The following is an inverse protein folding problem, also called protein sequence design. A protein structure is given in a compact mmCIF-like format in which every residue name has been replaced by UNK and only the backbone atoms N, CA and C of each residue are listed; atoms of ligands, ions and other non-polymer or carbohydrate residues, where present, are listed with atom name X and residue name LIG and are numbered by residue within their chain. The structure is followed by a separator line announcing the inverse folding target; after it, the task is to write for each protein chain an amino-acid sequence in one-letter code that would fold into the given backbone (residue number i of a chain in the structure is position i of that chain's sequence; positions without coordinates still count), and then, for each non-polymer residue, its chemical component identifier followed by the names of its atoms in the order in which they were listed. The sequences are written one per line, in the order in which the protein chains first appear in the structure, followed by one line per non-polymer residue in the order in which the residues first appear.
data_IF_312399003767
#
_entry.id   IF_312399003767
#
_cell.length_a   1.000
_cell.length_b   1.000
_cell.length_c   1.000
_cell.angle_alpha   90.00
_cell.angle_beta   90.00
_cell.angle_gamma   90.00
#
_symmetry.space_group_name_H-M   'P 1'
#
loop_
_entity.id
_entity.type
_entity.pdbx_description
1 polymer ?
#
# COMPACT_ATOMS: atom_id res chain seq x y z
N UNK A 1 68.60 17.34 27.71
CA UNK A 1 68.31 16.34 28.00
C UNK A 1 66.70 16.09 28.15
N UNK A 2 66.33 15.78 27.11
CA UNK A 2 64.82 15.47 26.93
C UNK A 2 64.44 13.73 27.49
N UNK A 3 63.78 13.60 28.31
CA UNK A 3 62.86 12.56 28.76
C UNK A 3 62.02 12.36 27.91
N UNK A 4 61.09 11.67 26.70
CA UNK A 4 60.18 11.49 26.54
C UNK A 4 59.35 10.57 27.08
N UNK A 5 58.31 11.29 27.46
CA UNK A 5 56.78 10.22 28.03
C UNK A 5 56.51 9.55 26.83
N UNK A 6 56.25 8.11 26.76
CA UNK A 6 55.59 7.57 26.33
C UNK A 6 54.11 7.36 26.65
N UNK A 7 53.11 7.80 25.65
CA UNK A 7 51.70 7.47 26.02
C UNK A 7 51.00 6.24 25.94
N UNK A 8 50.91 5.57 27.10
CA UNK A 8 49.65 4.06 27.06
C UNK A 8 48.51 4.23 26.38
N UNK A 9 48.48 4.19 24.82
CA UNK A 9 47.38 4.04 24.74
C UNK A 9 46.34 2.82 24.93
N UNK A 10 45.17 3.34 25.79
CA UNK A 10 44.30 2.60 26.68
C UNK A 10 43.38 2.33 25.56
N UNK A 11 43.55 0.86 24.70
CA UNK A 11 42.15 0.96 24.22
C UNK A 11 40.94 0.34 25.22
N UNK A 12 39.56 0.79 24.78
CA UNK A 12 38.37 0.60 25.33
C UNK A 12 38.02 -1.23 25.15
N UNK A 13 37.92 -1.78 26.44
CA UNK A 13 37.40 -2.83 26.47
C UNK A 13 36.11 -2.50 26.06
N UNK A 14 35.42 -2.74 25.00
CA UNK A 14 34.28 -2.80 24.65
C UNK A 14 33.55 -4.31 25.68
N UNK A 15 32.42 -3.78 26.46
CA UNK A 15 31.91 -4.54 27.62
C UNK A 15 30.68 -5.03 26.34
N UNK A 16 30.79 -6.44 25.45
CA UNK A 16 30.21 -7.16 24.54
C UNK A 16 28.50 -7.35 25.78
N UNK A 17 27.68 -6.95 25.00
CA UNK A 17 26.24 -7.71 25.93
C UNK A 17 26.43 -8.40 25.24
N UNK A 18 26.34 -10.11 26.00
CA UNK A 18 26.50 -10.83 25.22
C UNK A 18 24.66 -11.26 24.79
N UNK A 19 24.88 -11.09 24.00
CA UNK A 19 22.65 -11.10 23.15
C UNK A 19 22.59 -12.46 23.05
N UNK A 20 21.41 -13.34 23.79
CA UNK A 20 21.53 -14.67 23.23
C UNK A 20 21.13 -14.63 22.08
N UNK A 21 21.53 -15.35 21.28
CA UNK A 21 21.22 -16.15 19.97
C UNK A 21 20.91 -17.51 19.86
N UNK A 22 20.17 -18.01 18.83
CA UNK A 22 19.33 -19.18 18.29
C UNK A 22 20.57 -20.27 17.96
N UNK A 23 20.54 -20.97 18.45
CA UNK A 23 21.30 -22.06 17.88
C UNK A 23 20.32 -23.14 17.70
N UNK A 24 20.61 -23.96 16.87
CA UNK A 24 20.15 -25.11 15.99
C UNK A 24 21.26 -26.35 16.38
N UNK A 25 20.76 -27.67 17.24
CA UNK A 25 21.57 -28.74 17.75
C UNK A 25 21.22 -29.93 17.11
N UNK A 26 22.35 -31.00 16.75
CA UNK A 26 22.22 -32.51 16.78
C UNK A 26 22.79 -33.02 17.64
N UNK A 27 22.05 -33.64 18.18
CA UNK A 27 22.98 -34.95 19.36
C UNK A 27 21.70 -36.51 19.50
N UNK A 28 22.42 -36.96 20.27
CA UNK A 28 21.94 -38.22 20.40
C UNK A 28 21.81 -38.66 21.95
N UNK A 29 20.50 -38.85 22.40
CA UNK A 29 19.86 -39.45 23.99
C UNK A 29 20.66 -40.54 24.05
N UNK A 30 20.67 -40.80 25.79
CA UNK A 30 21.21 -41.78 26.21
C UNK A 30 20.78 -43.56 25.82
N UNK A 31 20.07 -43.27 24.90
CA UNK A 31 19.25 -44.40 23.97
C UNK A 31 20.03 -44.62 22.29
N UNK A 32 20.73 -43.89 22.18
CA UNK A 32 20.95 -43.64 20.60
C UNK A 32 20.16 -42.98 19.90
N UNK A 33 18.61 -42.56 20.28
CA UNK A 33 17.98 -41.57 19.10
C UNK A 33 18.55 -40.50 19.10
N UNK A 34 18.60 -40.30 17.59
CA UNK A 34 19.17 -38.88 17.28
C UNK A 34 18.42 -37.54 17.42
N UNK A 35 18.44 -36.87 17.86
CA UNK A 35 17.15 -35.40 18.38
C UNK A 35 17.58 -34.49 17.42
N UNK A 36 16.90 -33.56 17.25
CA UNK A 36 17.14 -31.89 16.78
C UNK A 36 16.52 -31.20 17.92
N UNK A 37 16.87 -29.83 17.70
CA UNK A 37 16.23 -29.00 18.25
C UNK A 37 16.97 -27.94 18.17
N UNK A 38 15.86 -26.81 18.63
CA UNK A 38 16.84 -25.12 18.71
C UNK A 38 16.25 -24.65 19.76
N UNK A 39 17.62 -23.73 20.12
CA UNK A 39 17.32 -23.15 21.58
C UNK A 39 18.17 -21.88 22.10
N UNK A 40 17.89 -20.68 22.58
CA UNK A 40 18.70 -19.36 22.47
C UNK A 40 19.97 -19.70 23.96
N UNK A 41 21.35 -19.79 23.65
CA UNK A 41 22.57 -19.14 24.24
C UNK A 41 23.36 -18.42 23.86
N UNK A 42 24.17 -18.35 25.02
CA UNK A 42 25.06 -16.96 24.72
C UNK A 42 26.40 -17.28 23.73
N UNK A 43 26.54 -18.78 23.76
CA UNK A 43 27.22 -19.07 23.15
C UNK A 43 27.68 -20.60 23.02
N UNK A 44 27.93 -21.25 21.66
CA UNK A 44 27.54 -23.09 21.73
C UNK A 44 28.04 -23.91 22.40
N UNK A 45 29.48 -23.16 23.09
CA UNK A 45 29.59 -24.18 24.21
C UNK A 45 29.05 -23.94 25.53
N UNK A 46 28.13 -22.84 25.94
CA UNK A 46 26.98 -22.97 27.09
C UNK A 46 26.04 -24.14 26.63
N UNK A 47 25.56 -23.96 25.68
CA UNK A 47 24.98 -24.78 25.02
C UNK A 47 24.97 -26.51 25.26
N UNK A 48 26.09 -26.39 24.62
CA UNK A 48 26.74 -28.01 24.66
C UNK A 48 26.52 -28.51 26.38
N UNK A 49 27.11 -27.88 27.50
CA UNK A 49 27.32 -28.32 28.48
C UNK A 49 25.94 -28.62 29.11
N UNK A 50 24.56 -27.37 28.83
CA UNK A 50 23.22 -27.69 29.15
C UNK A 50 22.77 -28.95 27.80
N UNK A 51 23.20 -29.22 27.17
CA UNK A 51 22.47 -30.70 26.45
C UNK A 51 23.14 -31.44 26.95
N UNK A 52 24.65 -31.55 27.66
CA UNK A 52 24.90 -32.88 28.14
C UNK A 52 23.96 -33.09 29.77
N UNK A 53 24.02 -32.06 30.30
CA UNK A 53 23.25 -31.58 31.92
C UNK A 53 21.82 -32.64 31.75
N UNK A 54 21.65 -32.20 30.45
CA UNK A 54 19.83 -32.77 30.12
C UNK A 54 20.37 -34.41 29.61
N UNK A 55 21.50 -34.67 29.51
CA UNK A 55 21.66 -36.33 28.68
C UNK A 55 21.92 -36.71 27.47
N UNK A 56 21.85 -35.65 26.47
CA UNK A 56 21.49 -35.72 25.34
C UNK A 56 23.57 -35.31 24.82
N UNK A 57 23.80 -35.90 24.38
CA UNK A 57 25.48 -36.03 23.95
C UNK A 57 25.27 -35.02 22.47
N UNK A 58 26.04 -33.82 22.54
CA UNK A 58 26.14 -32.98 21.60
C UNK A 58 26.62 -33.31 20.17
N UNK A 59 26.41 -33.15 18.83
CA UNK A 59 27.18 -33.83 18.05
C UNK A 59 27.41 -32.39 17.49
N UNK A 60 26.52 -31.76 16.44
CA UNK A 60 26.94 -30.31 15.81
C UNK A 60 25.78 -29.61 16.73
N UNK A 61 26.61 -28.33 16.81
CA UNK A 61 25.86 -27.13 17.38
C UNK A 61 26.51 -26.04 16.53
N UNK A 62 25.41 -25.52 15.65
CA UNK A 62 25.74 -24.18 14.94
C UNK A 62 24.44 -23.04 14.97
N UNK A 63 25.07 -22.07 14.99
CA UNK A 63 23.97 -20.78 15.20
C UNK A 63 23.22 -20.58 13.87
N UNK A 64 22.12 -20.94 14.20
CA UNK A 64 21.08 -20.67 13.33
C UNK A 64 21.23 -19.59 12.00
N UNK A 65 21.59 -20.25 11.28
CA UNK A 65 21.79 -18.93 9.80
C UNK A 65 20.61 -18.17 9.59
N UNK A 66 20.67 -17.34 9.77
CA UNK A 66 19.85 -16.04 9.29
C UNK A 66 19.46 -16.09 8.01
N UNK A 67 17.74 -16.07 7.44
CA UNK A 67 17.42 -16.62 6.21
C UNK A 67 17.70 -15.62 5.25
N UNK A 68 18.91 -16.06 4.24
CA UNK A 68 19.08 -14.74 3.44
C UNK A 68 17.77 -14.17 2.51
N UNK A 69 17.01 -14.97 2.32
CA UNK A 69 15.65 -15.05 1.95
C UNK A 69 14.37 -14.93 2.64
N UNK A 70 13.78 -14.55 3.31
CA UNK A 70 12.26 -15.08 3.78
C UNK A 70 12.00 -15.11 5.40
N UNK A 71 12.56 -15.38 6.08
CA UNK A 71 12.43 -15.26 7.85
C UNK A 71 11.99 -14.16 8.24
N UNK A 72 12.33 -13.01 7.82
CA UNK A 72 11.61 -11.88 8.41
C UNK A 72 9.97 -11.21 8.23
N UNK A 73 9.13 -12.32 7.63
CA UNK A 73 8.14 -12.14 7.06
C UNK A 73 7.56 -11.26 6.58
N UNK A 74 6.52 -11.38 5.59
CA UNK A 74 6.16 -10.26 4.87
C UNK A 74 5.89 -8.81 5.29
N UNK A 75 6.05 -7.82 4.73
CA UNK A 75 5.64 -6.24 5.45
C UNK A 75 4.46 -5.95 6.18
N UNK A 76 4.22 -5.64 7.40
CA UNK A 76 2.69 -5.29 7.65
C UNK A 76 2.18 -4.19 6.78
N UNK A 77 1.08 -5.02 6.32
CA UNK A 77 -0.22 -4.46 5.68
C UNK A 77 -0.84 -3.85 6.52
N UNK A 78 -1.74 -2.34 5.43
CA UNK A 78 -2.25 -1.89 5.94
C UNK A 78 -3.79 -2.82 6.56
N UNK A 79 -4.05 -3.56 5.77
CA UNK A 79 -5.26 -4.66 6.18
C UNK A 79 -4.94 -5.54 7.61
N UNK A 80 -3.76 -5.76 7.63
CA UNK A 80 -3.15 -6.37 8.87
C UNK A 80 -3.63 -5.58 10.28
N UNK A 81 -3.30 -3.88 10.05
CA UNK A 81 -3.95 -3.20 10.94
C UNK A 81 -5.47 -3.17 11.21
N UNK A 82 -5.93 -2.65 10.14
CA UNK A 82 -7.25 -2.82 10.20
C UNK A 82 -7.79 -4.31 10.85
N UNK A 83 -7.33 -5.50 11.00
CA UNK A 83 -7.95 -6.70 11.39
C UNK A 83 -7.42 -6.34 12.74
N UNK A 84 -6.23 -6.33 13.25
CA UNK A 84 -5.91 -5.49 14.77
C UNK A 84 -6.74 -5.06 15.32
N UNK A 85 -6.93 -3.72 14.61
CA UNK A 85 -7.81 -2.67 15.12
C UNK A 85 -9.43 -3.09 15.28
N UNK A 86 -10.09 -4.07 14.52
CA UNK A 86 -11.01 -5.00 14.82
C UNK A 86 -11.17 -5.55 15.50
N UNK A 87 -10.34 -6.77 15.86
CA UNK A 87 -9.91 -7.58 17.37
C UNK A 87 -9.99 -6.59 17.86
N UNK A 88 -9.19 -5.42 18.42
CA UNK A 88 -8.80 -4.81 19.82
C UNK A 88 -10.32 -4.37 20.18
N UNK A 89 -11.25 -3.55 19.06
CA UNK A 89 -12.24 -2.97 19.62
C UNK A 89 -13.41 -4.34 20.11
N UNK A 90 -13.44 -5.02 19.22
CA UNK A 90 -14.34 -6.19 19.71
C UNK A 90 -13.86 -7.00 21.44
N UNK A 91 -12.62 -6.95 21.50
CA UNK A 91 -12.08 -7.76 22.78
C UNK A 91 -12.03 -6.69 23.98
N UNK A 92 -11.86 -5.36 23.75
CA UNK A 92 -12.04 -4.25 24.39
C UNK A 92 -13.65 -4.44 24.82
N UNK A 93 -14.94 -4.52 24.10
CA UNK A 93 -15.99 -3.95 24.29
C UNK A 93 -16.97 -4.69 24.71
N UNK A 94 -16.06 -6.12 25.04
CA UNK A 94 -16.65 -7.49 25.59
C UNK A 94 -15.55 -7.69 27.12
N UNK A 95 -15.47 -6.35 27.07
CA UNK A 95 -14.10 -6.30 28.63
C UNK A 95 -13.05 -7.03 29.21
N UNK A 96 -12.48 -7.04 27.41
CA UNK A 96 -11.06 -7.71 27.94
C UNK A 96 -10.20 -6.83 27.95
N UNK A 97 -9.60 -7.23 28.77
CA UNK A 97 -8.19 -5.80 29.60
C UNK A 97 -7.00 -5.70 28.46
N UNK A 98 -6.92 -4.48 27.91
CA UNK A 98 -5.79 -4.33 26.70
C UNK A 98 -4.76 -5.29 26.59
N UNK A 99 -4.15 -5.22 27.68
CA UNK A 99 -2.77 -6.12 28.13
C UNK A 99 -3.11 -7.66 27.34
N UNK A 100 -3.92 -8.67 27.72
CA UNK A 100 -4.95 -9.59 27.36
C UNK A 100 -4.73 -9.70 25.84
N UNK A 101 -5.91 -8.62 25.36
CA UNK A 101 -6.42 -8.45 23.66
C UNK A 101 -5.18 -8.29 22.88
N UNK A 102 -4.41 -7.70 23.41
CA UNK A 102 -2.93 -8.07 22.77
C UNK A 102 -2.01 -8.89 22.67
N UNK A 103 -2.17 -9.71 23.76
CA UNK A 103 -1.15 -11.14 24.07
C UNK A 103 -2.58 -12.09 23.06
N UNK A 104 -3.71 -12.20 22.96
CA UNK A 104 -4.51 -13.16 22.48
C UNK A 104 -3.47 -12.85 20.37
N UNK A 105 -4.39 -11.34 20.27
CA UNK A 105 -3.89 -10.94 19.21
C UNK A 105 -2.64 -11.23 18.54
N UNK A 106 -1.28 -11.30 19.24
CA UNK A 106 -0.13 -11.94 19.29
C UNK A 106 -0.07 -13.01 18.73
N UNK A 107 -0.41 -13.86 19.68
CA UNK A 107 -0.14 -15.20 19.50
C UNK A 107 -0.93 -15.98 18.50
N UNK A 108 -2.12 -15.00 18.20
CA UNK A 108 -3.02 -15.99 16.98
C UNK A 108 -2.31 -15.31 15.43
N UNK A 109 -1.65 -14.29 15.10
CA UNK A 109 -1.33 -13.72 14.38
C UNK A 109 -0.41 -14.53 13.13
N UNK A 110 -0.65 -14.94 12.22
CA UNK A 110 0.12 -15.17 11.00
C UNK A 110 1.84 -15.18 10.46
N UNK A 111 1.57 -13.68 10.45
CA UNK A 111 3.04 -12.65 9.99
C UNK A 111 3.84 -12.47 11.30
N UNK A 112 4.96 -13.09 11.15
CA UNK A 112 6.08 -12.54 12.53
C UNK A 112 6.56 -11.05 12.67
N UNK A 113 5.88 -10.61 11.58
CA UNK A 113 6.24 -9.14 11.75
C UNK A 113 5.50 -8.02 12.85
N UNK A 114 4.22 -8.77 12.22
CA UNK A 114 2.76 -8.20 13.20
C UNK A 114 2.46 -8.35 14.32
N UNK A 115 3.27 -9.78 14.55
CA UNK A 115 3.33 -10.83 15.97
C UNK A 115 4.29 -9.66 17.03
N UNK A 116 5.47 -9.33 16.12
CA UNK A 116 6.60 -8.43 16.74
C UNK A 116 6.16 -7.23 17.00
N UNK A 117 5.30 -6.41 16.38
CA UNK A 117 5.10 -5.20 16.42
C UNK A 117 3.98 -5.75 17.48
N UNK A 118 2.84 -6.24 17.37
CA UNK A 118 2.06 -6.19 18.54
C UNK A 118 2.28 -6.68 20.03
N UNK A 119 3.44 -7.58 20.22
CA UNK A 119 4.02 -7.85 21.52
C UNK A 119 5.09 -6.51 22.20
N UNK A 120 5.66 -6.12 21.03
CA UNK A 120 6.35 -4.79 21.45
C UNK A 120 5.20 -3.87 21.80
N UNK A 121 4.63 -3.27 21.52
CA UNK A 121 3.43 -2.52 22.10
C UNK A 121 2.84 -3.04 23.38
N UNK A 122 2.16 -4.07 23.10
CA UNK A 122 2.07 -5.11 24.57
C UNK A 122 2.88 -4.78 25.94
N UNK A 123 4.74 -4.80 25.77
CA UNK A 123 5.26 -4.46 26.78
C UNK A 123 5.46 -3.12 26.69
N UNK A 124 5.20 -2.23 25.45
CA UNK A 124 5.24 -0.81 26.03
C UNK A 124 4.69 -0.79 26.95
N UNK A 125 3.25 -0.94 27.19
CA UNK A 125 1.43 -0.74 27.74
C UNK A 125 2.01 -1.45 29.50
N UNK A 126 2.27 -2.40 29.17
CA UNK A 126 2.67 -3.30 30.59
C UNK A 126 3.89 -2.55 31.59
N UNK A 127 4.93 -2.28 30.77
CA UNK A 127 5.91 -0.72 31.33
C UNK A 127 5.22 0.78 31.64
N UNK A 128 4.13 0.75 31.63
CA UNK A 128 3.21 1.79 32.01
C UNK A 128 2.93 2.90 30.63
N UNK A 129 3.29 2.68 29.69
CA UNK A 129 2.84 3.81 28.77
C UNK A 129 1.53 3.28 28.30
N UNK A 130 1.20 4.81 28.37
CA UNK A 130 -0.31 4.62 27.36
C UNK A 130 -0.25 4.10 26.00
N UNK A 131 -2.03 3.42 25.70
CA UNK A 131 -1.91 3.13 24.15
C UNK A 131 -1.40 4.17 22.96
N UNK A 132 -1.93 5.34 23.29
CA UNK A 132 -1.33 6.13 22.07
C UNK A 132 0.01 6.61 22.14
N UNK A 133 1.22 6.25 23.27
CA UNK A 133 2.66 6.57 23.54
C UNK A 133 2.99 5.42 22.67
N UNK A 134 2.66 3.87 23.01
CA UNK A 134 3.06 2.97 22.16
C UNK A 134 2.75 2.82 21.15
N UNK A 135 1.97 3.22 20.53
CA UNK A 135 1.57 3.19 19.18
C UNK A 135 1.87 4.45 18.54
N UNK A 136 2.17 5.51 19.03
CA UNK A 136 3.03 6.21 18.45
C UNK A 136 4.76 5.79 18.16
N UNK A 137 5.35 5.19 18.71
CA UNK A 137 6.34 4.65 18.26
C UNK A 137 6.45 3.87 16.93
N UNK A 138 5.53 3.92 15.98
CA UNK A 138 4.93 3.03 15.12
C UNK A 138 4.64 3.58 14.39
N UNK A 139 4.98 5.15 13.25
CA UNK A 139 4.09 5.90 12.30
C UNK A 139 3.96 5.47 11.61
N UNK A 140 4.70 4.45 10.66
CA UNK A 140 4.78 3.79 9.27
C UNK A 140 3.51 3.06 9.26
N UNK A 141 2.92 2.00 10.73
CA UNK A 141 2.10 1.37 10.74
C UNK A 141 0.66 1.81 11.06
N UNK A 142 0.97 2.81 11.99
CA UNK A 142 -0.36 4.01 12.74
C UNK A 142 -0.52 5.05 12.14
N UNK A 143 -1.01 5.37 11.32
CA UNK A 143 -1.00 6.36 11.09
C UNK A 143 -0.88 8.16 12.02
N UNK A 144 -1.40 9.46 11.31
CA UNK A 144 -1.66 10.50 12.30
C UNK A 144 -2.75 10.38 12.88
N UNK A 145 -3.89 10.41 11.96
CA UNK A 145 -5.43 9.97 12.43
C UNK A 145 -5.40 9.10 13.26
N UNK A 146 -4.93 7.68 13.41
CA UNK A 146 -5.50 6.86 14.67
C UNK A 146 -4.33 6.86 15.54
N UNK A 147 -3.88 7.36 15.62
CA UNK A 147 -2.79 8.14 16.63
C UNK A 147 -3.38 8.86 17.65
N UNK A 148 -3.92 9.87 16.79
CA UNK A 148 -4.71 11.36 17.77
C UNK A 148 -6.11 10.72 18.14
N UNK A 149 -6.81 9.60 17.29
CA UNK A 149 -8.23 9.22 17.74
C UNK A 149 -8.26 8.52 19.08
N UNK A 150 -6.91 7.74 18.59
CA UNK A 150 -6.52 6.67 20.39
C UNK A 150 -6.27 7.53 21.44
N UNK A 151 -5.79 8.69 21.42
CA UNK A 151 -5.05 9.59 21.70
C UNK A 151 -6.74 10.46 22.94
N UNK A 152 -7.59 10.57 22.12
CA UNK A 152 -8.71 11.25 22.44
C UNK A 152 -9.46 10.52 23.00
N UNK A 153 -9.39 9.32 22.71
CA UNK A 153 -10.53 7.95 23.21
C UNK A 153 -10.24 7.64 24.48
N UNK A 154 -8.64 7.63 24.67
CA UNK A 154 -7.90 6.97 26.10
C UNK A 154 -8.07 8.30 27.17
N UNK A 155 -8.01 9.66 26.39
CA UNK A 155 -8.62 11.06 27.49
C UNK A 155 -9.76 11.11 27.73
N UNK A 156 -10.53 10.45 27.10
CA UNK A 156 -12.05 10.63 27.27
C UNK A 156 -12.39 9.26 27.96
N UNK A 157 -11.70 8.07 28.32
CA UNK A 157 -11.84 6.58 28.83
C UNK A 157 -13.27 5.92 27.71
N UNK A 158 -12.87 6.26 26.55
CA UNK A 158 -13.64 5.86 25.61
C UNK A 158 -13.29 5.21 24.36
N UNK A 159 -11.89 4.18 24.87
CA UNK A 159 -11.59 3.97 24.09
C UNK A 159 -11.52 2.74 23.28
N UNK A 160 -12.38 1.58 23.63
CA UNK A 160 -13.59 0.63 23.35
C UNK A 160 -14.36 1.42 21.69
N UNK A 161 -14.85 2.67 22.01
CA UNK A 161 -15.77 2.98 21.14
C UNK A 161 -14.74 4.12 20.05
N UNK A 162 -13.79 4.05 19.92
CA UNK A 162 -12.91 5.20 19.21
C UNK A 162 -12.05 4.18 18.74
N UNK A 163 -11.62 2.88 18.86
CA UNK A 163 -11.10 1.46 18.02
C UNK A 163 -11.83 1.13 17.26
N UNK A 164 -13.53 0.95 17.46
CA UNK A 164 -14.11 0.32 16.64
C UNK A 164 -14.52 0.99 15.20
N UNK A 165 -14.39 2.87 15.68
CA UNK A 165 -14.72 4.13 14.99
C UNK A 165 -13.03 3.67 14.10
N UNK A 166 -12.37 3.81 14.23
CA UNK A 166 -11.42 3.31 13.87
C UNK A 166 -10.87 2.30 12.51
N UNK A 167 -11.63 1.22 13.64
CA UNK A 167 -11.74 -0.28 12.71
C UNK A 167 -12.41 0.00 11.04
N UNK A 168 -13.54 0.02 11.91
CA UNK A 168 -14.53 0.51 11.20
C UNK A 168 -13.86 1.30 9.53
N UNK A 169 -13.36 2.90 10.07
CA UNK A 169 -12.64 3.70 9.31
C UNK A 169 -11.47 3.07 8.11
N UNK A 170 -10.42 2.06 9.02
CA UNK A 170 -9.97 1.07 8.58
C UNK A 170 -10.07 -0.31 7.12
N UNK A 171 -11.19 -0.59 7.34
CA UNK A 171 -11.90 -1.74 7.04
C UNK A 171 -12.51 -1.23 5.10
N UNK A 172 -13.24 -0.01 5.67
CA UNK A 172 -13.94 0.69 4.55
C UNK A 172 -12.59 1.14 3.52
N UNK A 173 -11.77 1.58 3.70
CA UNK A 173 -10.50 1.80 2.87
C UNK A 173 -9.62 1.02 2.31
N UNK A 174 -9.65 -0.12 2.88
CA UNK A 174 -9.16 -1.65 2.65
C UNK A 174 -9.90 -2.79 1.51
N UNK A 175 -11.64 -2.33 1.73
CA UNK A 175 -12.72 -2.66 0.85
C UNK A 175 -12.41 -1.79 -0.42
N UNK A 176 -12.56 -0.52 -0.07
CA UNK A 176 -12.66 0.27 -1.23
C UNK A 176 -11.34 -0.04 -2.57
N UNK A 177 -10.01 -0.06 -1.81
CA UNK A 177 -8.79 -0.33 -2.37
C UNK A 177 -8.72 -2.03 -3.06
N UNK A 178 -9.56 -2.76 -2.45
CA UNK A 178 -9.54 -4.22 -2.76
C UNK A 178 -10.38 -4.10 -3.87
N UNK A 179 -11.64 -3.29 -4.16
CA UNK A 179 -12.71 -3.31 -5.14
C UNK A 179 -12.20 -2.92 -6.64
N UNK A 180 -11.39 -2.22 -5.92
CA UNK A 180 -10.68 -1.06 -7.07
C UNK A 180 -9.69 -1.74 -8.12
N UNK A 181 -9.01 -2.68 -6.94
CA UNK A 181 -8.30 -3.46 -7.37
C UNK A 181 -8.69 -4.12 -8.17
N UNK A 182 -9.76 -5.19 -7.38
CA UNK A 182 -10.36 -6.05 -8.67
C UNK A 182 -10.79 -5.49 -9.74
N UNK A 183 -11.25 -4.49 -9.67
CA UNK A 183 -12.08 -4.42 -10.95
C UNK A 183 -10.89 -4.05 -11.82
N UNK A 184 -9.86 -3.36 -11.82
CA UNK A 184 -8.57 -3.43 -12.78
C UNK A 184 -8.07 -4.68 -13.13
N UNK A 185 -8.59 -5.40 -12.56
CA UNK A 185 -7.42 -7.01 -12.65
C UNK A 185 -8.05 -7.30 -13.96
N UNK A 186 -8.89 -7.80 -14.60
CA UNK A 186 -9.15 -8.04 -15.53
C UNK A 186 -8.64 -7.80 -17.05
N UNK A 187 -9.23 -5.85 -16.66
CA UNK A 187 -8.61 -4.78 -18.00
C UNK A 187 -7.19 -5.64 -18.03
N UNK A 188 -6.12 -5.13 -16.99
CA UNK A 188 -5.04 -5.49 -17.19
C UNK A 188 -4.57 -6.67 -17.38
N UNK A 189 -5.07 -8.24 -17.01
CA UNK A 189 -4.82 -9.16 -17.43
C UNK A 189 -5.03 -9.29 -19.19
N UNK A 190 -5.97 -8.78 -19.53
CA UNK A 190 -6.03 -8.75 -20.99
C UNK A 190 -5.33 -7.97 -21.92
N UNK A 191 -5.25 -6.80 -21.07
CA UNK A 191 -3.96 -5.74 -22.03
C UNK A 191 -2.73 -6.73 -22.13
N UNK A 192 -2.62 -7.03 -21.38
CA UNK A 192 -1.16 -7.94 -20.90
C UNK A 192 -0.85 -9.11 -21.96
N UNK A 193 -1.97 -9.64 -22.10
CA UNK A 193 -2.11 -10.95 -22.78
C UNK A 193 -2.24 -10.58 -24.73
N UNK A 194 -3.09 -9.51 -24.61
CA UNK A 194 -3.21 -9.02 -26.25
C UNK A 194 -2.13 -8.85 -26.48
N UNK A 195 -1.03 -7.84 -25.16
CA UNK A 195 0.29 -7.11 -25.55
C UNK A 195 1.58 -8.20 -26.47
N UNK A 196 0.90 -9.32 -25.28
CA UNK A 196 2.31 -10.72 -25.51
C UNK A 196 1.45 -11.44 -26.82
N UNK A 197 0.83 -11.74 -27.04
CA UNK A 197 0.56 -11.94 -28.15
C UNK A 197 0.49 -11.35 -29.49
N UNK A 198 0.20 -9.73 -29.82
CA UNK A 198 0.84 -9.28 -30.82
C UNK A 198 2.73 -8.87 -30.63
N UNK A 199 3.43 -9.04 -29.62
CA UNK A 199 4.21 -9.42 -29.83
C UNK A 199 5.29 -10.49 -30.42
N UNK A 200 4.63 -11.70 -29.72
CA UNK A 200 4.87 -12.87 -30.13
C UNK A 200 4.25 -12.70 -32.10
N UNK A 201 3.58 -11.94 -32.64
CA UNK A 201 3.48 -12.26 -33.78
C UNK A 201 4.36 -11.23 -34.65
N UNK A 202 4.55 -10.02 -34.21
CA UNK A 202 5.39 -8.87 -34.68
C UNK A 202 7.27 -9.31 -34.71
N UNK A 203 7.52 -10.47 -33.75
CA UNK A 203 8.77 -10.82 -33.75
C UNK A 203 8.97 -12.20 -34.23
N UNK A 204 8.31 -12.99 -34.37
CA UNK A 204 8.08 -14.47 -35.14
C UNK A 204 7.47 -14.52 -36.25
N UNK A 205 6.08 -14.19 -36.70
CA UNK A 205 5.37 -14.62 -37.65
C UNK A 205 5.73 -13.77 -38.81
N UNK A 206 5.79 -12.07 -38.08
CA UNK A 206 5.94 -10.88 -39.82
C UNK A 206 7.47 -11.10 -40.39
N UNK A 207 8.51 -11.39 -39.62
CA UNK A 207 9.47 -11.65 -40.24
C UNK A 207 9.33 -12.72 -41.71
N UNK A 208 9.29 -14.14 -41.22
CA UNK A 208 8.94 -15.29 -41.79
C UNK A 208 8.43 -14.71 -42.99
N UNK A 209 7.12 -14.12 -43.09
CA UNK A 209 6.37 -13.62 -43.69
C UNK A 209 6.71 -12.76 -44.69
N UNK A 210 7.88 -11.88 -44.26
CA UNK A 210 8.60 -11.12 -45.22
C UNK A 210 9.78 -11.82 -45.85
N UNK A 211 10.55 -12.51 -45.00
CA UNK A 211 11.41 -13.47 -45.84
C UNK A 211 10.67 -13.94 -46.95
N UNK A 212 9.48 -14.95 -47.13
CA UNK A 212 8.48 -15.40 -48.12
C UNK A 212 8.62 -14.46 -49.38
N UNK A 213 7.98 -13.24 -48.92
CA UNK A 213 7.49 -12.35 -49.93
C UNK A 213 8.69 -11.52 -50.61
N UNK A 214 9.70 -11.67 -50.08
CA UNK A 214 10.84 -11.63 -50.88
C UNK A 214 11.64 -12.32 -52.01
N UNK A 215 11.43 -13.87 -51.41
CA UNK A 215 11.81 -15.05 -52.49
C UNK A 215 10.97 -14.84 -53.42
N UNK A 216 9.70 -14.03 -53.55
CA UNK A 216 9.10 -14.28 -54.85
C UNK A 216 9.08 -12.61 -55.57
N UNK A 217 10.26 -11.78 -55.63
CA UNK A 217 10.98 -10.32 -55.75
C UNK A 217 9.71 -9.49 -55.51
N UNK A 218 8.67 -9.59 -55.06
CA UNK A 218 7.23 -9.02 -54.90
C UNK A 218 7.78 -7.69 -54.33
N UNK A 219 7.62 -6.24 -54.34
CA UNK A 219 7.13 -5.33 -53.18
C UNK A 219 6.25 -5.52 -52.21
N UNK A 220 6.40 -5.12 -50.85
CA UNK A 220 5.25 -5.12 -49.70
C UNK A 220 4.53 -4.03 -50.26
N UNK A 221 3.07 -4.49 -50.08
CA UNK A 221 2.52 -2.89 -49.74
C UNK A 221 2.60 -2.47 -48.52
N UNK A 222 2.25 -0.47 -48.64
CA UNK A 222 2.83 0.36 -47.69
C UNK A 222 2.56 -0.01 -46.39
N UNK A 223 1.41 -0.69 -46.12
CA UNK A 223 1.03 -0.61 -44.48
C UNK A 223 1.47 -2.36 -44.09
N UNK A 224 1.95 -3.09 -44.99
CA UNK A 224 2.58 -4.29 -44.75
C UNK A 224 4.15 -4.28 -44.12
N UNK A 225 4.82 -2.93 -44.86
CA UNK A 225 5.75 -2.26 -44.87
C UNK A 225 6.17 -1.51 -43.26
N UNK A 226 5.18 -0.94 -42.87
CA UNK A 226 5.00 -0.40 -41.95
C UNK A 226 4.97 -1.08 -40.63
N UNK A 227 4.12 -2.35 -40.75
CA UNK A 227 4.23 -3.40 -39.99
C UNK A 227 5.48 -3.89 -39.34
N UNK A 228 5.80 -4.40 -40.91
CA UNK A 228 7.70 -5.25 -41.00
C UNK A 228 8.47 -3.95 -40.09
N UNK A 229 8.34 -2.52 -40.39
CA UNK A 229 8.97 -1.89 -39.46
C UNK A 229 9.13 -1.62 -38.35
N UNK A 230 7.78 -1.52 -38.10
CA UNK A 230 7.53 -1.70 -36.25
C UNK A 230 8.40 -2.72 -35.55
N UNK A 231 7.56 -3.98 -36.40
CA UNK A 231 8.47 -5.30 -35.82
C UNK A 231 9.88 -5.22 -35.58
N UNK A 232 10.59 -4.76 -36.81
CA UNK A 232 12.40 -4.49 -36.53
C UNK A 232 12.31 -3.66 -35.36
N UNK A 233 11.91 -2.23 -35.18
CA UNK A 233 11.96 -1.42 -34.24
C UNK A 233 11.63 -2.38 -32.94
N UNK A 234 10.71 -3.21 -32.63
CA UNK A 234 10.51 -3.86 -31.46
C UNK A 234 11.72 -4.84 -31.27
N UNK A 235 12.04 -5.93 -32.27
CA UNK A 235 13.22 -6.76 -32.09
C UNK A 235 14.45 -5.62 -31.83
N UNK A 236 15.01 -5.14 -32.02
CA UNK A 236 16.08 -4.25 -32.13
C UNK A 236 15.99 -3.57 -30.61
N UNK A 237 15.19 -2.81 -30.64
CA UNK A 237 15.03 -2.18 -29.29
C UNK A 237 14.21 -2.50 -28.52
N UNK A 238 14.13 -3.12 -27.76
CA UNK A 238 12.59 -3.80 -26.81
C UNK A 238 13.54 -3.52 -25.35
N UNK A 239 15.25 -3.79 -25.29
CA UNK A 239 15.64 -3.74 -24.61
C UNK A 239 15.50 -2.30 -23.67
N UNK A 240 16.20 -1.23 -24.78
CA UNK A 240 15.96 0.26 -24.58
C UNK A 240 14.39 0.36 -24.21
N UNK A 241 13.59 0.18 -24.91
CA UNK A 241 12.14 0.26 -24.62
C UNK A 241 11.77 0.00 -23.07
N UNK A 242 12.04 -1.21 -22.50
CA UNK A 242 12.10 -1.66 -21.68
C UNK A 242 12.96 -1.00 -20.11
N UNK A 243 13.76 -0.61 -20.38
CA UNK A 243 14.91 0.63 -19.52
C UNK A 243 13.77 1.96 -19.52
N UNK A 244 14.15 2.40 -20.56
CA UNK A 244 12.85 3.73 -20.56
C UNK A 244 11.69 3.40 -20.11
N UNK A 245 11.20 2.50 -19.83
CA UNK A 245 9.71 2.40 -19.27
C UNK A 245 9.55 2.27 -17.64
N UNK A 246 11.01 1.43 -17.41
CA UNK A 246 11.49 1.40 -16.16
C UNK A 246 12.10 2.65 -15.41
N UNK A 247 12.68 3.28 -16.13
CA UNK A 247 13.27 4.74 -16.04
C UNK A 247 12.31 5.64 -15.73
N UNK A 248 11.76 5.65 -16.68
CA UNK A 248 10.77 7.01 -16.64
C UNK A 248 9.59 6.73 -15.04
N UNK A 249 8.88 5.23 -15.33
CA UNK A 249 7.85 4.88 -13.83
C UNK A 249 9.04 5.43 -12.69
N UNK A 250 10.19 4.80 -12.77
CA UNK A 250 11.00 5.04 -10.99
C UNK A 250 11.10 6.44 -10.74
N UNK A 251 11.34 7.42 -12.25
CA UNK A 251 11.81 8.52 -12.47
C UNK A 251 10.55 9.38 -11.97
N UNK A 252 9.46 9.39 -12.09
CA UNK A 252 8.07 9.54 -11.82
C UNK A 252 7.21 9.36 -10.10
N UNK A 253 7.56 8.01 -9.81
CA UNK A 253 7.29 7.86 -8.87
C UNK A 253 8.43 8.22 -7.69
N UNK A 254 9.96 8.77 -7.74
CA UNK A 254 11.00 9.00 -7.06
C UNK A 254 10.40 10.79 -6.75
N UNK A 255 9.93 11.15 -7.86
CA UNK A 255 9.85 12.84 -8.38
C UNK A 255 8.35 13.14 -7.82
N UNK A 256 7.83 12.50 -7.72
CA UNK A 256 5.88 12.83 -6.51
C UNK A 256 6.39 12.45 -5.26
N UNK A 257 7.26 11.54 -4.78
CA UNK A 257 7.69 11.30 -3.56
C UNK A 257 8.71 12.45 -2.98
N UNK A 258 9.67 12.96 -3.84
CA UNK A 258 10.73 13.95 -3.05
C UNK A 258 10.39 15.72 -3.55
N UNK A 259 9.43 15.71 -4.39
CA UNK A 259 8.77 17.38 -4.78
C UNK A 259 7.61 17.23 -4.31
N UNK A 260 7.16 17.97 -3.65
CA UNK A 260 5.50 18.83 -3.21
C UNK A 260 4.73 19.76 -4.65
N UNK A 261 5.92 20.01 -5.24
CA UNK A 261 4.84 21.12 -5.87
C UNK A 261 4.59 19.82 -7.14
N UNK A 262 5.45 18.80 -7.36
CA UNK A 262 5.36 17.72 -8.55
C UNK A 262 3.82 16.87 -8.16
N UNK A 263 3.84 17.19 -6.88
CA UNK A 263 3.03 16.23 -5.95
C UNK A 263 1.37 16.90 -6.15
N UNK A 264 1.32 18.25 -6.27
CA UNK A 264 0.34 18.77 -6.18
C UNK A 264 0.17 19.24 -7.96
N UNK A 265 0.68 19.60 -8.79
CA UNK A 265 0.65 19.69 -10.00
C UNK A 265 -0.45 18.08 -10.55
N UNK A 266 0.51 16.92 -10.01
CA UNK A 266 -0.17 15.71 -10.69
C UNK A 266 -1.36 15.44 -9.82
N UNK A 267 -1.44 15.51 -8.85
CA UNK A 267 -2.82 15.34 -8.54
C UNK A 267 -3.79 16.32 -8.74
N UNK A 268 -3.50 17.67 -8.92
CA UNK A 268 -4.66 18.70 -9.94
C UNK A 268 -5.01 18.42 -11.44
N UNK A 269 -4.21 17.29 -11.96
CA UNK A 269 -4.00 16.77 -13.38
C UNK A 269 -5.11 16.23 -13.41
N UNK A 270 -5.19 15.21 -12.58
CA UNK A 270 -5.84 13.70 -12.14
C UNK A 270 -6.98 14.14 -11.99
N UNK A 271 -7.88 14.91 -10.73
CA UNK A 271 -8.64 15.38 -10.78
C UNK A 271 -9.45 15.91 -12.18
N UNK A 272 -8.72 16.43 -13.24
CA UNK A 272 -9.20 16.88 -14.27
C UNK A 272 -9.37 15.65 -15.53
N UNK A 273 -8.60 14.49 -15.00
CA UNK A 273 -9.20 13.49 -16.34
C UNK A 273 -10.49 13.34 -16.24
N UNK A 274 -10.71 12.60 -17.53
CA UNK A 274 -12.09 12.12 -16.78
C UNK A 274 -12.77 10.93 -16.42
N UNK A 275 -13.37 10.87 -16.13
CA UNK A 275 -13.97 9.12 -14.99
C UNK A 275 -13.11 9.10 -13.85
N UNK A 276 -11.70 9.04 -13.74
CA UNK A 276 -10.63 8.88 -13.00
C UNK A 276 -10.82 10.22 -11.77
N UNK A 277 -10.64 11.72 -12.67
CA UNK A 277 -11.29 12.56 -11.86
C UNK A 277 -12.43 12.41 -10.62
N UNK A 278 -13.97 12.18 -11.38
CA UNK A 278 -14.83 11.84 -10.85
C UNK A 278 -14.64 11.22 -9.57
N UNK A 279 -13.96 9.67 -8.97
CA UNK A 279 -13.69 8.94 -8.65
C UNK A 279 -12.84 9.41 -7.76
N UNK A 280 -11.83 10.05 -8.16
CA UNK A 280 -10.66 10.51 -7.30
C UNK A 280 -11.54 11.68 -6.13
N UNK A 281 -12.04 13.00 -6.77
CA UNK A 281 -13.10 13.70 -5.90
C UNK A 281 -14.09 13.43 -5.12
N UNK A 282 -14.70 12.24 -5.87
CA UNK A 282 -15.61 11.53 -4.18
C UNK A 282 -15.05 10.93 -3.44
N UNK A 283 -14.05 10.19 -4.01
CA UNK A 283 -13.25 9.60 -2.81
C UNK A 283 -12.59 10.44 -1.75
N UNK A 284 -12.19 11.82 -2.07
CA UNK A 284 -11.46 12.71 -1.30
C UNK A 284 -12.43 13.54 -0.40
N UNK A 285 -14.08 13.63 -0.95
CA UNK A 285 -15.22 14.05 -0.15
C UNK A 285 -15.47 13.17 0.74
N UNK A 286 -15.46 11.48 0.21
CA UNK A 286 -16.25 10.98 1.32
C UNK A 286 -15.14 10.74 2.08
N UNK A 287 -13.24 10.54 2.16
CA UNK A 287 -12.77 10.52 3.15
C UNK A 287 -12.44 11.42 4.65
N UNK A 288 -12.58 12.76 3.55
CA UNK A 288 -12.61 14.09 4.38
C UNK A 288 -14.21 13.64 5.11
N UNK A 289 -15.57 13.51 4.78
CA UNK A 289 -16.47 13.51 5.61
C UNK A 289 -16.90 12.33 6.54
N UNK A 290 -16.24 11.16 6.14
CA UNK A 290 -15.87 9.91 7.29
C UNK A 290 -15.14 10.72 8.08
N UNK A 291 -13.86 10.95 8.02
CA UNK A 291 -12.74 11.42 8.74
C UNK A 291 -13.13 12.64 9.69
N UNK A 292 -13.45 13.67 9.03
CA UNK A 292 -13.95 14.45 10.14
C UNK A 292 -15.41 13.90 11.11
N UNK A 293 -16.22 13.47 10.45
CA UNK A 293 -17.53 13.02 11.61
C UNK A 293 -16.78 11.87 12.15
N UNK A 294 -15.90 11.26 12.07
CA UNK A 294 -15.19 10.27 12.93
C UNK A 294 -14.62 11.02 14.50
N UNK A 295 -13.60 12.13 13.75
CA UNK A 295 -12.59 12.99 14.67
C UNK A 295 -13.58 13.90 15.39
N UNK A 296 -14.82 14.43 15.15
CA UNK A 296 -15.36 15.28 15.94
C UNK A 296 -16.70 14.16 16.78
N UNK A 297 -17.15 12.93 16.39
CA UNK A 297 -17.92 12.35 17.15
C UNK A 297 -16.79 11.93 18.36
N UNK A 298 -15.69 11.45 18.16
CA UNK A 298 -14.76 10.98 19.46
C UNK A 298 -14.36 12.24 20.04
N UNK A 299 -14.95 13.61 19.84
CA UNK A 299 -15.14 14.50 21.07
C UNK A 299 -13.72 15.53 20.64
N UNK A 300 -12.71 15.27 19.36
CA UNK A 300 -11.76 16.19 19.02
C UNK A 300 -12.27 17.48 18.48
N UNK A 301 -11.79 18.41 18.98
CA UNK A 301 -12.08 19.87 18.61
C UNK A 301 -12.37 20.18 17.50
N UNK A 302 -13.08 21.14 16.85
CA UNK A 302 -13.25 20.79 15.33
C UNK A 302 -12.03 21.32 14.61
N UNK A 303 -11.66 22.40 15.13
CA UNK A 303 -10.20 22.78 14.37
C UNK A 303 -8.96 21.88 14.55
N UNK A 304 -8.86 21.21 15.34
CA UNK A 304 -8.13 20.06 15.07
C UNK A 304 -8.33 19.08 14.50
N UNK A 305 -9.34 18.82 14.75
CA UNK A 305 -10.11 17.80 13.40
C UNK A 305 -9.66 17.83 12.14
N UNK A 306 -9.96 19.31 12.08
CA UNK A 306 -9.59 19.88 10.55
C UNK A 306 -8.35 19.60 10.13
N UNK A 307 -7.63 19.83 11.35
CA UNK A 307 -5.69 19.81 10.57
C UNK A 307 -5.37 18.18 10.55
N UNK A 308 -6.22 17.11 11.56
CA UNK A 308 -5.89 15.69 11.19
C UNK A 308 -6.48 15.17 9.73
N UNK A 309 -7.94 15.57 9.40
CA UNK A 309 -8.80 15.41 8.04
C UNK A 309 -7.89 15.78 7.03
N UNK A 310 -6.99 16.67 7.30
CA UNK A 310 -6.75 17.56 5.68
C UNK A 310 -5.34 16.36 5.21
N UNK A 311 -4.52 15.79 6.21
CA UNK A 311 -3.50 14.58 5.47
C UNK A 311 -4.47 13.16 5.49
N UNK A 312 -6.05 13.10 5.64
CA UNK A 312 -6.04 11.59 5.23
C UNK A 312 -7.08 12.01 3.99
N UNK A 313 -7.30 13.33 3.12
CA UNK A 313 -8.20 13.40 2.18
C UNK A 313 -7.88 12.92 0.90
N UNK A 314 -6.27 12.59 0.96
CA UNK A 314 -5.51 11.61 0.06
C UNK A 314 -5.31 12.77 -1.13
N UNK A 315 -5.58 13.73 -1.40
CA UNK A 315 -4.94 14.25 -2.58
C UNK A 315 -4.77 16.02 -2.07
N UNK A 316 -3.89 16.43 -2.56
CA UNK A 316 -3.27 17.85 -2.03
C UNK A 316 -3.87 18.73 -2.26
N UNK A 317 -4.59 19.09 -3.23
CA UNK A 317 -5.76 19.86 -3.57
C UNK A 317 -6.50 20.25 -2.60
N UNK A 318 -7.37 19.40 -1.99
CA UNK A 318 -8.28 18.98 -0.85
C UNK A 318 -7.80 19.17 0.37
N UNK A 319 -6.56 19.21 0.26
CA UNK A 319 -5.65 18.65 2.17
C UNK A 319 -5.65 20.54 1.96
N UNK A 320 -4.90 21.30 1.44
CA UNK A 320 -4.62 22.61 1.07
C UNK A 320 -6.30 23.24 1.01
N UNK A 321 -6.98 22.52 0.92
CA UNK A 321 -8.33 23.76 0.74
C UNK A 321 -9.00 23.55 2.46
N UNK A 322 -9.22 22.22 3.02
CA UNK A 322 -8.91 21.99 4.44
C UNK A 322 -8.29 22.15 4.98
N UNK A 323 -7.14 22.35 5.30
CA UNK A 323 -6.12 23.62 6.01
C UNK A 323 -6.55 24.87 6.07
N UNK A 324 -7.35 25.56 4.74
CA UNK A 324 -7.67 26.86 4.78
C UNK A 324 -9.09 26.91 5.49
N UNK A 325 -9.83 25.89 5.32
CA UNK A 325 -10.76 25.94 6.29
C UNK A 325 -10.51 25.84 8.04
N UNK A 326 -9.91 24.89 8.29
CA UNK A 326 -9.47 25.25 9.51
C UNK A 326 -8.93 26.63 9.90
N UNK A 327 -8.15 27.51 8.95
CA UNK A 327 -7.55 28.11 9.45
C UNK A 327 -8.84 29.35 9.92
N UNK A 328 -9.78 29.59 8.60
CA UNK A 328 -11.05 30.24 8.87
C UNK A 328 -12.19 30.04 9.76
N UNK A 329 -12.40 28.40 10.04
CA UNK A 329 -12.77 28.28 11.19
C UNK A 329 -12.15 28.42 13.07
N UNK A 330 -11.03 28.68 13.10
CA UNK A 330 -10.24 28.94 13.91
C UNK A 330 -10.52 30.56 14.55
N UNK A 331 -10.87 31.28 13.25
CA UNK A 331 -10.97 33.04 13.38
C UNK A 331 -12.80 32.78 13.71
N UNK A 332 -13.53 32.06 14.34
CA UNK A 332 -14.80 31.95 14.17
C UNK A 332 -15.71 31.90 13.07
N UNK A 333 -14.65 31.59 11.72
CA UNK A 333 -16.36 31.35 10.59
C UNK A 333 -16.82 30.11 10.68
N UNK A 334 -18.43 29.97 10.08
CA UNK A 334 -19.07 28.94 10.02
C UNK A 334 -18.41 27.90 9.12
N UNK A 335 -17.79 26.24 9.50
CA UNK A 335 -17.41 25.60 8.17
C UNK A 335 -18.08 25.19 7.20
N UNK A 336 -19.66 25.21 6.90
CA UNK A 336 -20.10 25.30 5.73
C UNK A 336 -19.93 26.86 4.88
N UNK A 337 -19.25 27.83 5.32
CA UNK A 337 -18.73 28.91 4.52
C UNK A 337 -17.63 28.93 4.18
N UNK A 338 -16.73 28.32 5.16
CA UNK A 338 -15.17 28.03 4.62
C UNK A 338 -15.35 27.03 3.98
N UNK A 339 -15.83 26.13 3.63
CA UNK A 339 -16.22 25.09 2.72
C UNK A 339 -16.71 25.56 1.56
N UNK A 340 -17.89 26.55 1.32
CA UNK A 340 -18.48 27.01 0.44
C UNK A 340 -16.78 27.62 -0.98
N UNK A 341 -15.95 28.32 -0.35
CA UNK A 341 -15.10 29.43 -0.66
C UNK A 341 -14.10 28.64 -1.29
N UNK A 342 -13.76 27.41 -1.19
CA UNK A 342 -12.85 26.16 -1.86
C UNK A 342 -13.55 26.09 -3.33
N UNK A 343 -14.64 26.29 -3.46
CA UNK A 343 -15.22 25.44 -4.45
C UNK A 343 -14.70 24.35 -4.80
N UNK A 344 -14.07 23.59 -3.81
CA UNK A 344 -14.31 22.04 -3.89
C UNK A 344 -15.24 21.09 -3.75
N UNK A 345 -16.12 21.29 -2.98
CA UNK A 345 -17.49 20.61 -2.47
C UNK A 345 -18.38 21.24 -2.94
N UNK A 346 -19.22 19.87 -3.69
CA UNK A 346 -20.57 19.87 -4.16
C UNK A 346 -21.69 20.79 -3.00
N UNK A 347 -22.81 21.10 -3.44
CA UNK A 347 -23.67 22.06 -2.54
C UNK A 347 -24.52 21.01 -1.89
N UNK A 348 -24.35 20.25 -2.19
CA UNK A 348 -25.29 18.92 -0.99
C UNK A 348 -24.34 18.76 0.58
N UNK A 349 -22.80 18.51 0.02
CA UNK A 349 -22.00 18.16 1.06
C UNK A 349 -21.95 19.98 2.20
N UNK A 350 -21.59 21.06 1.34
CA UNK A 350 -21.66 22.24 1.53
C UNK A 350 -23.35 22.53 2.80
N UNK A 351 -24.63 22.26 2.05
CA UNK A 351 -25.82 22.23 3.33
C UNK A 351 -25.99 21.32 3.85
N UNK A 352 -25.33 20.08 4.00
CA UNK A 352 -25.43 19.15 5.25
C UNK A 352 -24.79 19.41 6.13
N UNK A 353 -23.39 20.05 6.33
CA UNK A 353 -22.52 20.78 6.93
C UNK A 353 -23.20 21.66 7.82
N UNK A 354 -23.50 22.93 6.83
CA UNK A 354 -24.08 23.41 7.58
C UNK A 354 -25.65 23.46 8.19
N UNK A 355 -26.58 22.45 7.89
CA UNK A 355 -27.94 21.94 8.44
C UNK A 355 -27.18 21.10 9.94
N UNK A 356 -25.76 20.42 9.82
CA UNK A 356 -25.07 19.41 11.03
C UNK A 356 -24.90 20.88 12.10
N UNK A 357 -24.37 21.66 11.25
CA UNK A 357 -23.21 22.93 12.58
C UNK A 357 -24.67 23.65 13.52
N UNK A 358 -25.58 23.63 12.74
CA UNK A 358 -26.51 24.51 13.21
C UNK A 358 -27.60 23.81 14.23
N UNK A 359 -27.85 22.06 13.80
CA UNK A 359 -28.24 21.73 14.93
C UNK A 359 -27.11 20.94 15.87
N UNK A 360 -26.57 20.87 15.78
CA UNK A 360 -25.04 20.73 16.73
C UNK A 360 -25.30 18.87 16.59
N UNK A 361 -25.23 18.39 15.08
CA UNK A 361 -25.61 17.35 14.80
C UNK A 361 -24.61 17.07 13.32
N UNK A 362 -22.90 17.43 13.60
CA UNK A 362 -22.49 17.73 12.53
C UNK A 362 -21.65 16.22 12.50
N UNK A 363 -21.70 15.40 13.07
CA UNK A 363 -21.24 14.23 13.23
C UNK A 363 -21.82 13.13 12.29
N UNK A 364 -23.57 13.21 12.43
CA UNK A 364 -24.62 12.62 12.07
C UNK A 364 -24.48 13.15 10.56
N UNK A 365 -24.75 14.07 10.09
CA UNK A 365 -24.68 14.63 8.81
C UNK A 365 -23.29 14.24 8.24
N UNK A 366 -22.56 14.13 8.76
CA UNK A 366 -20.96 14.27 7.82
C UNK A 366 -20.87 12.66 7.87
N UNK A 367 -21.42 11.91 8.51
CA UNK A 367 -21.49 10.17 7.91
C UNK A 367 -22.69 10.13 7.04
N UNK A 368 -23.76 10.68 7.22
CA UNK A 368 -24.57 10.74 5.69
C UNK A 368 -24.10 10.95 4.54
N UNK A 369 -23.41 12.22 4.48
CA UNK A 369 -22.24 12.58 3.53
C UNK A 369 -21.38 11.41 3.11
N UNK A 370 -20.85 11.08 4.11
CA UNK A 370 -19.70 9.87 4.02
C UNK A 370 -19.89 8.90 2.81
N UNK A 371 -21.19 8.20 3.79
CA UNK A 371 -22.13 6.96 3.14
C UNK A 371 -22.38 7.49 1.87
N UNK A 372 -23.36 8.23 1.35
CA UNK A 372 -23.71 9.11 -0.04
C UNK A 372 -22.33 8.62 -0.98
N UNK A 373 -21.24 9.52 -0.71
CA UNK A 373 -19.82 9.72 -1.55
C UNK A 373 -19.23 7.90 -1.80
N UNK A 374 -18.79 7.37 -0.72
CA UNK A 374 -18.52 5.95 -0.98
C UNK A 374 -19.15 5.25 -1.67
N UNK A 375 -20.86 5.39 -1.10
CA UNK A 375 -21.31 4.90 -2.67
C UNK A 375 -21.06 5.49 -4.18
N UNK A 376 -21.07 6.44 -4.32
CA UNK A 376 -21.05 7.20 -5.40
C UNK A 376 -19.01 6.93 -6.34
N UNK A 377 -18.21 6.66 -5.25
CA UNK A 377 -16.92 5.74 -5.63
C UNK A 377 -17.51 4.19 -6.07
N UNK A 378 -17.92 3.43 -5.48
CA UNK A 378 -18.22 2.44 -5.67
C UNK A 378 -18.90 2.61 -7.29
N UNK A 379 -20.25 3.12 -7.24
CA UNK A 379 -20.56 3.16 -8.46
C UNK A 379 -19.83 3.61 -9.60
N UNK A 380 -19.30 4.57 -9.30
CA UNK A 380 -18.20 5.09 -10.36
C UNK A 380 -16.95 4.13 -11.09
N UNK A 381 -16.36 3.29 -10.02
CA UNK A 381 -15.51 2.11 -10.58
C UNK A 381 -16.29 0.91 -11.05
N UNK A 382 -17.41 0.65 -10.43
CA UNK A 382 -18.34 -0.16 -11.63
C UNK A 382 -18.53 0.12 -12.61
N UNK A 383 -19.20 1.00 -13.15
CA UNK A 383 -19.35 1.79 -14.24
C UNK A 383 -18.03 1.91 -15.23
N UNK A 384 -16.56 2.53 -14.44
CA UNK A 384 -15.27 2.87 -15.18
C UNK A 384 -15.07 1.23 -15.96
N UNK A 385 -15.15 -0.07 -14.96
CA UNK A 385 -15.11 -1.54 -15.45
C UNK A 385 -15.78 -1.77 -16.34
N UNK A 386 -17.38 -1.50 -16.57
CA UNK A 386 -17.74 -1.34 -17.74
C UNK A 386 -17.52 -0.99 -18.59
N UNK A 387 -17.18 0.21 -19.12
CA UNK A 387 -16.75 1.15 -19.78
C UNK A 387 -15.12 0.82 -20.52
N UNK A 388 -14.26 0.25 -20.04
CA UNK A 388 -13.05 -0.65 -20.16
C UNK A 388 -13.69 -1.55 -20.94
N UNK A 389 -14.43 -2.65 -20.53
CA UNK A 389 -14.59 -3.87 -21.88
C UNK A 389 -14.65 -3.45 -23.12
N UNK A 390 -15.48 -2.61 -23.77
CA UNK A 390 -16.22 -2.12 -24.92
C UNK A 390 -14.34 -1.28 -25.58
N UNK A 391 -13.98 -1.00 -24.46
CA UNK A 391 -12.53 -0.03 -24.62
C UNK A 391 -11.54 -0.89 -25.44
N UNK A 392 -11.54 -2.22 -24.52
CA UNK A 392 -10.27 -3.01 -24.37
C UNK A 392 -10.44 -3.91 -25.92
N UNK A 393 -11.66 -4.57 -26.15
CA UNK A 393 -12.34 -4.89 -27.41
C UNK A 393 -11.95 -3.99 -28.85
N UNK A 394 -12.37 -2.80 -28.96
CA UNK A 394 -12.03 -2.03 -29.85
C UNK A 394 -10.49 -2.09 -30.26
N UNK A 395 -9.69 -1.72 -29.04
CA UNK A 395 -8.16 -1.41 -29.01
C UNK A 395 -7.64 -3.15 -29.57
N UNK A 396 -7.94 -3.55 -28.89
CA UNK A 396 -7.49 -5.22 -29.40
C UNK A 396 -7.79 -5.41 -30.92
N UNK A 397 -9.06 -5.32 -31.47
CA UNK A 397 -9.78 -5.54 -32.49
C UNK A 397 -9.03 -4.45 -33.78
N UNK A 398 -8.70 -3.82 -33.05
CA UNK A 398 -7.77 -2.89 -33.88
C UNK A 398 -6.22 -3.05 -34.59
N UNK A 399 -5.64 -3.85 -33.38
CA UNK A 399 -4.18 -4.61 -33.37
C UNK A 399 -4.31 -5.79 -33.95
N UNK A 400 -5.04 -6.57 -33.73
CA UNK A 400 -5.34 -8.16 -34.26
C UNK A 400 -5.66 -7.60 -35.54
N UNK A 401 -6.82 -7.01 -35.70
CA UNK A 401 -7.28 -7.11 -36.75
C UNK A 401 -6.35 -6.05 -38.31
N UNK A 402 -5.48 -4.79 -38.05
CA UNK A 402 -4.72 -4.41 -38.36
C UNK A 402 -3.58 -5.54 -38.95
N UNK A 403 -3.24 -6.44 -38.34
CA UNK A 403 -1.68 -7.91 -38.62
C UNK A 403 -2.30 -8.38 -39.29
N UNK A 404 -3.84 -8.67 -39.31
CA UNK A 404 -4.35 -9.66 -40.15
C UNK A 404 -4.25 -9.37 -41.53
N UNK A 405 -4.43 -7.97 -41.50
CA UNK A 405 -4.50 -7.02 -42.63
C UNK A 405 -3.23 -7.25 -42.98
N UNK A 406 -2.13 -6.58 -42.63
CA UNK A 406 -1.13 -6.76 -42.88
C UNK A 406 -0.12 -8.00 -43.53
N UNK A 407 -0.77 -8.89 -43.24
CA UNK A 407 -0.63 -10.09 -43.85
C UNK A 407 -1.05 -11.09 -45.34
N UNK A 408 -2.25 -10.52 -44.63
CA UNK A 408 -3.27 -11.19 -46.12
C UNK A 408 -3.02 -10.21 -47.33
N UNK A 409 -2.64 -8.65 -47.04
CA UNK A 409 -2.74 -7.74 -48.37
C UNK A 409 -1.57 -7.92 -49.23
N UNK A 410 -0.48 -8.70 -48.72
CA UNK A 410 0.57 -9.23 -49.37
C UNK A 410 0.40 -10.14 -50.40
N UNK A 411 -0.52 -11.47 -49.57
CA UNK A 411 -1.68 -12.39 -50.66
C UNK A 411 -2.30 -12.35 -51.42
N UNK A 412 -3.23 -11.32 -51.76
CA UNK A 412 -3.97 -10.88 -52.83
C UNK A 412 -3.06 -9.80 -53.73
N UNK A 413 -2.36 -8.93 -53.34
CA UNK A 413 -1.20 -8.73 -54.79
C UNK A 413 -0.66 -9.65 -55.35
N UNK A 414 -0.07 -10.57 -54.74
CA UNK A 414 0.35 -11.49 -55.53
C UNK A 414 -0.20 -12.53 -56.54
N UNK A 415 -1.72 -13.00 -56.00
CA UNK A 415 -2.79 -13.52 -56.87
C UNK A 415 -2.83 -12.62 -57.96
N UNK A 416 -2.94 -11.44 -57.88
CA UNK A 416 -2.91 -10.54 -59.16
C UNK A 416 -1.81 -10.24 -59.75
N UNK A 417 -0.76 -10.38 -59.67
CA UNK A 417 0.50 -10.16 -60.55
C UNK A 417 0.51 -11.89 -61.66
N UNK A 418 0.28 -13.04 -60.70
CA UNK A 418 0.56 -14.25 -61.28
C UNK A 418 -0.70 -14.61 -62.11
N UNK A 419 -1.41 -13.76 -61.95
CA UNK A 419 -2.70 -14.00 -62.86
C UNK A 419 -2.88 -12.85 -63.95
#
# INVERSE_FOLDING_TARGET
MSVSRSAIKKEPVARATMELQPFVWEGTDKRGVKMKGEQLAKNANLLRAELRRQGINPGQVKVKPKPLFGAAGSPVKAKDIAFFSRQMATMMKSGVPIVSSLDIIASGHKNPRMKKLVDTIRTDIEGGSSMHEAISKHPVQFDELYRNLVRAGEGAGVLETVLDTVATYKENIEALKGKIKKALFYPIMVVVVAMLVSGIMLVFVVPQFEDVFKSFGAELPAFTQLVVNLSRFMVSWWWLMLLVAIGTAVGLVMSYKRSPKMQHAMDRFVLKVPVIGQIMHNSAIARFSRTTAVTFKAGVPLVEALGIVAGATGNTVYEEAVLRMRDDVSVGYPVNMSMKQTNLFPHMVIQMTGIGEEAGALDAMLFKVAEYYEQEVNNSVDALSSLLEPMIMVFIGTIVGGMVIAMYLPIFKLGAVVG
#
